data_IF_847813981592
#
_entry.id   IF_847813981592
#
_cell.length_a   1.000
_cell.length_b   1.000
_cell.length_c   1.000
_cell.angle_alpha   90.00
_cell.angle_beta   90.00
_cell.angle_gamma   90.00
#
_symmetry.space_group_name_H-M   'P 1'
#
loop_
_entity.id
_entity.type
_entity.pdbx_description
1 polymer ?
#
# COMPACT_ATOMS: atom_id res chain seq x y z
N UNK A 1 -3.15 -14.23 -10.66
CA UNK A 1 -2.17 -12.78 -10.41
C UNK A 1 -1.45 -12.80 -9.15
N UNK A 2 -0.73 -12.43 -9.51
CA UNK A 2 0.68 -11.54 -8.60
C UNK A 2 0.18 -10.52 -7.68
N UNK A 3 0.68 -10.44 -6.57
CA UNK A 3 0.58 -9.15 -5.79
C UNK A 3 0.69 -7.91 -6.34
N UNK A 4 1.88 -7.76 -6.98
CA UNK A 4 2.40 -6.78 -8.13
C UNK A 4 1.15 -6.37 -9.43
N UNK A 5 0.67 -7.15 -9.71
CA UNK A 5 -0.14 -7.56 -11.08
C UNK A 5 -1.73 -6.37 -10.01
N UNK A 6 -1.83 -7.05 -9.11
CA UNK A 6 -2.87 -6.70 -7.95
C UNK A 6 -2.82 -5.38 -7.74
N UNK A 7 -1.52 -4.85 -7.40
CA UNK A 7 -1.28 -3.62 -6.77
C UNK A 7 -1.13 -2.55 -7.91
N UNK A 8 -0.30 -3.19 -8.96
CA UNK A 8 -0.60 -2.03 -10.35
C UNK A 8 -2.10 -2.24 -11.11
N UNK A 9 -3.02 -2.87 -10.62
CA UNK A 9 -4.48 -2.60 -11.03
C UNK A 9 -5.35 -1.56 -10.38
N UNK A 10 -5.07 -2.11 -8.72
CA UNK A 10 -5.88 -0.91 -7.85
C UNK A 10 -5.35 0.68 -8.12
N UNK A 11 -3.98 0.41 -8.27
CA UNK A 11 -3.80 2.18 -8.75
C UNK A 11 -4.06 2.59 -9.94
N UNK A 12 -3.82 2.04 -10.70
CA UNK A 12 -4.47 2.51 -12.28
C UNK A 12 -6.25 2.31 -12.07
N UNK A 13 -6.50 2.01 -11.54
CA UNK A 13 -8.45 2.06 -11.04
C UNK A 13 -8.69 3.18 -10.30
N UNK A 14 -7.41 3.36 -9.59
CA UNK A 14 -7.67 4.85 -8.75
C UNK A 14 -7.04 6.16 -9.48
N UNK A 15 -6.35 5.96 -10.67
CA UNK A 15 -5.72 6.88 -11.85
C UNK A 15 -6.83 7.28 -12.23
N UNK A 16 -7.85 5.79 -13.03
CA UNK A 16 -8.71 6.39 -13.49
C UNK A 16 -10.38 6.92 -13.02
N UNK A 17 -10.31 6.95 -11.41
CA UNK A 17 -11.47 7.30 -10.83
C UNK A 17 -12.12 6.48 -10.69
N UNK A 18 -12.03 5.22 -10.71
CA UNK A 18 -13.06 3.75 -10.31
C UNK A 18 -11.93 2.93 -8.88
N UNK A 19 -10.94 3.16 -8.75
CA UNK A 19 -10.47 2.85 -7.26
C UNK A 19 -10.91 3.18 -5.97
N UNK A 20 -10.24 2.52 -5.50
CA UNK A 20 -11.12 3.07 -3.75
C UNK A 20 -11.09 4.18 -3.14
N UNK A 21 -10.06 5.56 -3.82
CA UNK A 21 -9.53 6.41 -2.96
C UNK A 21 -9.68 7.76 -4.40
N UNK A 22 -10.46 8.87 -4.02
CA UNK A 22 -9.89 9.80 -5.08
C UNK A 22 -8.39 10.41 -5.06
N UNK A 23 -8.02 10.28 -6.05
CA UNK A 23 -6.49 11.37 -6.33
C UNK A 23 -6.48 12.80 -6.48
N UNK A 24 -5.64 13.39 -5.83
CA UNK A 24 -5.58 14.68 -6.04
C UNK A 24 -4.53 15.22 -6.73
N UNK A 25 -3.06 14.55 -7.49
CA UNK A 25 -2.42 14.42 -8.13
C UNK A 25 -2.27 13.13 -9.34
N UNK A 26 -2.60 12.89 -10.17
CA UNK A 26 -3.00 11.89 -11.50
C UNK A 26 -1.73 11.80 -12.09
N UNK A 27 -0.88 13.61 -12.21
CA UNK A 27 0.40 12.91 -13.23
C UNK A 27 1.52 12.49 -12.02
N UNK A 28 1.11 12.94 -10.10
CA UNK A 28 1.98 12.10 -9.64
C UNK A 28 1.67 10.07 -9.44
N UNK A 29 0.34 10.09 -8.91
CA UNK A 29 0.49 8.70 -9.10
C UNK A 29 0.64 7.88 -10.57
N UNK A 30 0.74 8.33 -11.93
CA UNK A 30 0.99 7.76 -13.54
C UNK A 30 2.47 7.53 -12.94
N UNK A 31 3.53 8.09 -12.65
CA UNK A 31 4.65 7.94 -12.16
C UNK A 31 5.06 6.77 -10.68
N UNK A 32 4.41 7.07 -10.34
CA UNK A 32 3.92 5.85 -9.02
C UNK A 32 3.95 4.68 -9.50
N UNK A 33 2.66 4.06 -10.48
CA UNK A 33 2.01 3.28 -11.32
C UNK A 33 3.53 2.91 -12.42
N UNK A 34 4.24 3.66 -13.15
CA UNK A 34 5.44 3.31 -13.90
C UNK A 34 6.52 3.09 -12.93
N UNK A 35 6.72 3.84 -11.84
CA UNK A 35 7.74 3.37 -11.04
C UNK A 35 7.64 1.78 -10.17
N UNK A 36 6.18 1.79 -9.88
CA UNK A 36 6.09 0.02 -9.47
C UNK A 36 6.19 -1.12 -10.71
N UNK A 37 5.37 -0.33 -11.62
CA UNK A 37 5.54 -1.03 -13.09
C UNK A 37 7.26 -1.53 -13.26
N UNK A 38 8.08 -0.57 -13.17
CA UNK A 38 9.49 -1.07 -13.44
C UNK A 38 10.16 -1.85 -12.43
N UNK A 39 9.82 -1.92 -11.09
CA UNK A 39 10.20 -3.26 -10.29
C UNK A 39 10.62 -4.06 -10.25
N UNK A 40 11.50 -4.60 -10.00
CA UNK A 40 11.38 -6.65 -10.42
C UNK A 40 10.70 -7.16 -9.37
N UNK A 41 9.82 -8.53 -10.00
CA UNK A 41 9.14 -8.87 -9.01
C UNK A 41 9.19 -9.44 -8.00
N UNK A 42 11.04 -9.64 -7.41
CA UNK A 42 11.36 -9.98 -5.99
C UNK A 42 11.35 -8.98 -5.40
N UNK A 43 11.57 -7.71 -5.80
CA UNK A 43 11.50 -6.53 -4.83
C UNK A 43 11.08 -7.06 -3.57
N UNK A 44 12.28 -6.40 -2.66
CA UNK A 44 11.47 -6.73 -1.12
C UNK A 44 10.34 -6.11 -0.68
N UNK A 45 10.11 -5.12 -0.80
CA UNK A 45 8.72 -4.21 -0.20
C UNK A 45 7.85 -4.75 -0.96
N UNK A 46 7.80 -5.43 -2.06
CA UNK A 46 6.53 -5.94 -2.65
C UNK A 46 6.13 -7.15 -1.95
N UNK A 47 7.13 -7.78 -1.59
CA UNK A 47 7.39 -9.48 -1.35
C UNK A 47 6.87 -9.17 0.35
N UNK A 48 7.12 -8.56 1.25
CA UNK A 48 6.34 -7.83 2.42
C UNK A 48 5.40 -7.45 2.38
N UNK A 49 4.86 -6.43 1.45
CA UNK A 49 3.00 -6.05 1.50
C UNK A 49 2.42 -7.46 1.09
N UNK A 50 3.37 -8.29 0.31
CA UNK A 50 2.11 -9.73 0.43
C UNK A 50 2.35 -10.46 1.05
N UNK A 51 3.56 -10.38 1.98
CA UNK A 51 2.63 -11.43 2.87
C UNK A 51 2.77 -10.64 4.32
N UNK A 52 2.29 -9.59 4.53
CA UNK A 52 1.30 -8.55 5.20
C UNK A 52 -0.46 -8.89 4.88
N UNK A 53 -0.66 -9.03 3.47
CA UNK A 53 -2.15 -9.32 2.93
C UNK A 53 -2.29 -10.57 3.79
N UNK A 54 -1.00 -11.71 3.93
CA UNK A 54 -1.73 -12.90 4.13
C UNK A 54 -1.79 -12.80 5.47
N UNK A 55 -1.41 -12.61 6.32
CA UNK A 55 -0.65 -12.61 7.66
C UNK A 55 -2.10 -12.20 8.63
N UNK A 56 -2.99 -11.08 8.44
CA UNK A 56 -3.64 -10.35 9.51
C UNK A 56 -4.46 -9.86 9.34
N UNK A 57 -4.85 -9.17 8.04
CA UNK A 57 -5.22 -7.72 7.77
C UNK A 57 -5.60 -6.63 6.76
N UNK A 58 -5.44 -7.92 5.97
CA UNK A 58 -5.34 -7.38 3.87
C UNK A 58 -4.81 -5.78 4.03
N UNK A 59 -3.30 -5.94 3.77
CA UNK A 59 -3.21 -4.31 2.78
C UNK A 59 -4.32 -3.64 2.08
N UNK A 60 -4.76 -4.29 1.64
CA UNK A 60 -5.99 -3.75 0.49
C UNK A 60 -7.17 -2.89 1.59
N UNK A 61 -7.29 -3.41 2.81
CA UNK A 61 -8.41 -2.81 4.09
C UNK A 61 -7.49 -1.67 5.03
N UNK A 62 -6.53 -1.75 4.90
CA UNK A 62 -5.50 -0.64 5.52
C UNK A 62 -5.74 0.78 5.34
N UNK A 63 -6.97 1.66 6.27
CA UNK A 63 -6.55 2.69 5.57
C UNK A 63 -6.02 4.28 5.69
N UNK A 64 -4.86 3.66 6.45
CA UNK A 64 -4.07 4.46 6.57
C UNK A 64 -3.33 4.62 5.59
N UNK A 65 -3.04 3.21 4.72
CA UNK A 65 -2.14 3.33 3.37
C UNK A 65 -3.06 4.21 1.87
N UNK A 66 -4.35 3.58 1.75
CA UNK A 66 -5.43 3.84 1.22
C UNK A 66 -5.94 5.14 1.05
N UNK A 67 -6.88 6.09 2.06
CA UNK A 67 -7.22 6.73 2.58
C UNK A 67 -6.73 8.11 2.89
N UNK A 68 -4.88 7.94 3.35
CA UNK A 68 -4.19 9.04 3.56
C UNK A 68 -3.03 9.03 2.95
N UNK A 69 -2.38 7.96 2.03
CA UNK A 69 -1.18 7.96 1.28
C UNK A 69 -1.24 8.50 0.13
N UNK A 70 -2.34 7.64 -0.54
CA UNK A 70 -2.33 7.48 -2.01
C UNK A 70 -3.51 9.00 -2.78
N UNK A 71 -4.06 9.28 -1.84
CA UNK A 71 -4.95 10.50 -2.21
C UNK A 71 -3.67 11.76 -2.20
N UNK A 72 -3.25 12.17 -1.12
CA UNK A 72 -1.90 13.40 -1.00
C UNK A 72 -0.43 13.22 -2.11
N UNK A 73 -0.65 11.77 -2.61
CA UNK A 73 0.79 11.26 -2.92
C UNK A 73 0.74 12.75 -4.07
N UNK A 74 2.29 13.13 -4.33
CA UNK A 74 2.26 14.73 -5.11
C UNK A 74 1.51 15.79 -4.85
N UNK A 75 1.06 16.00 -3.52
CA UNK A 75 0.65 17.21 -3.47
C UNK A 75 1.77 17.79 -2.76
N UNK A 76 2.62 17.15 -1.47
CA UNK A 76 3.87 18.24 -1.03
C UNK A 76 4.75 17.28 -1.35
N UNK A 77 5.36 16.02 -1.97
CA UNK A 77 6.12 15.35 -2.80
C UNK A 77 5.83 14.37 -2.74
N UNK A 78 6.93 14.33 -4.67
CA UNK A 78 6.53 13.23 -5.48
C UNK A 78 7.61 11.99 -5.22
N UNK A 79 8.47 12.22 -4.42
CA UNK A 79 9.22 10.66 -4.35
C UNK A 79 8.37 9.46 -3.82
N UNK A 80 8.28 8.75 -5.33
CA UNK A 80 7.76 7.01 -5.34
C UNK A 80 8.68 6.50 -4.35
N UNK A 81 9.67 6.10 -4.09
CA UNK A 81 10.41 5.01 -3.23
C UNK A 81 9.78 5.88 -1.70
N UNK A 82 9.99 7.24 -1.32
CA UNK A 82 9.41 6.93 -0.25
C UNK A 82 7.93 6.62 -0.10
N UNK A 83 7.14 6.66 -1.11
CA UNK A 83 5.85 6.78 -0.90
C UNK A 83 5.70 4.89 -0.31
N UNK A 84 6.35 4.44 -1.48
CA UNK A 84 6.50 2.79 -1.27
C UNK A 84 6.38 1.99 -0.05
N UNK A 85 7.85 2.64 0.45
CA UNK A 85 8.36 2.72 2.22
C UNK A 85 7.53 2.65 3.30
N UNK A 86 6.70 3.78 2.80
CA UNK A 86 5.82 4.72 3.97
C UNK A 86 4.19 3.34 3.86
N UNK A 87 4.08 3.34 2.86
CA UNK A 87 2.96 1.79 2.66
C UNK A 87 3.40 0.99 3.13
N UNK A 88 4.86 0.29 2.98
CA UNK A 88 5.28 -0.48 3.71
C UNK A 88 5.01 -0.55 5.40
N UNK A 89 5.64 0.34 6.00
CA UNK A 89 6.07 1.22 7.36
C UNK A 89 4.15 0.91 8.00
N UNK A 90 3.80 1.62 7.50
CA UNK A 90 1.66 1.34 7.97
C UNK A 90 1.15 0.08 7.69
N UNK A 91 1.78 -0.24 6.66
CA UNK A 91 1.09 -1.90 6.70
C UNK A 91 1.39 -2.65 7.61
N UNK A 92 2.93 -2.82 8.20
CA UNK A 92 3.44 -3.67 9.37
C UNK A 92 3.01 -3.29 10.58
N UNK A 93 2.79 -1.64 10.64
CA UNK A 93 2.52 -1.29 12.12
C UNK A 93 0.97 -1.57 12.26
N UNK A 94 0.21 -1.58 11.46
CA UNK A 94 -1.40 -2.11 12.02
C UNK A 94 -1.27 -4.03 12.05
N UNK A 95 -0.28 -4.48 11.60
CA UNK A 95 -0.46 -6.02 11.85
C UNK A 95 0.48 -5.97 12.88
N UNK A 96 1.47 -5.26 13.50
CA UNK A 96 1.88 -5.45 15.02
C UNK A 96 0.81 -4.66 16.03
N UNK A 97 -0.07 -3.70 15.37
CA UNK A 97 -1.63 -3.44 16.68
C UNK A 97 -2.30 -4.60 16.94
N UNK A 98 -2.54 -5.46 15.70
CA UNK A 98 -3.43 -6.55 15.91
C UNK A 98 -2.78 -7.49 16.62
N UNK A 99 -1.44 -7.58 16.09
CA UNK A 99 -1.01 -9.18 17.40
C UNK A 99 -0.93 -8.67 18.59
N UNK A 100 -0.35 -7.47 18.99
CA UNK A 100 -0.49 -7.29 20.01
C UNK A 100 -1.84 -6.80 21.32
N UNK A 101 -2.20 -6.32 20.22
CA UNK A 101 -4.37 -6.95 20.82
C UNK A 101 -4.62 -8.53 20.84
N UNK A 102 -4.17 -9.21 20.33
CA UNK A 102 -4.47 -10.60 20.69
C UNK A 102 -4.29 -11.26 21.39
N UNK A 103 -2.45 -10.88 22.16
CA UNK A 103 -1.51 -11.47 22.60
C UNK A 103 -2.41 -10.99 24.48
N UNK A 104 -3.12 -9.27 24.20
CA UNK A 104 -3.72 -9.22 25.43
C UNK A 104 -4.62 -10.08 25.56
N UNK A 105 -5.33 -10.59 25.04
CA UNK A 105 -6.61 -11.13 25.30
C UNK A 105 -6.41 -12.48 25.17
N UNK A 106 -5.63 -13.24 25.20
CA UNK A 106 -5.53 -14.43 26.33
C UNK A 106 -5.36 -14.75 27.85
N UNK A 107 -6.28 -15.30 28.29
CA UNK A 107 -6.35 -15.88 29.54
C UNK A 107 -5.06 -16.30 30.20
N UNK A 108 -4.44 -15.94 30.79
CA UNK A 108 -2.94 -16.34 31.83
C UNK A 108 -3.29 -17.06 32.55
#
# INVERSE_FOLDING_TARGET
MTFKEEFLQELEDCLRGYGAVPVLNHNALARFVDFVRALPEDDLRLRCLTNVDQGSGSFWNNPAVWWELVPRFGVAHCDCGGLLDRMLDEAISDEIDVLEMEIRELPG
#
